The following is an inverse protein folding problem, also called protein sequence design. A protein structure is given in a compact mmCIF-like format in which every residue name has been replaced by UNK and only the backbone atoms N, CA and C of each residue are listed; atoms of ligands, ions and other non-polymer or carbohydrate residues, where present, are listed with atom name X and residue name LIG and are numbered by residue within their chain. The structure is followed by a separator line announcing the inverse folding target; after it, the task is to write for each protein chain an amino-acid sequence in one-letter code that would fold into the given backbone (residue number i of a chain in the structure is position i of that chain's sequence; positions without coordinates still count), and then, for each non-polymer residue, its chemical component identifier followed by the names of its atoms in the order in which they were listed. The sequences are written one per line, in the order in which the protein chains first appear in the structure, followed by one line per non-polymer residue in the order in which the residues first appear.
data_IF_419103911736
#
_entry.id   IF_419103911736
#
_cell.length_a   1.000
_cell.length_b   1.000
_cell.length_c   1.000
_cell.angle_alpha   90.00
_cell.angle_beta   90.00
_cell.angle_gamma   90.00
#
_symmetry.space_group_name_H-M   'P 1'
#
loop_
_entity.id
_entity.type
_entity.pdbx_description
1 polymer ?
#
# COMPACT_ATOMS: atom_id res chain seq x y z
N UNK A 1 20.29 -51.79 66.78
CA UNK A 1 21.22 -50.45 66.48
C UNK A 1 20.83 -50.19 64.76
N UNK A 2 20.10 -49.84 64.60
CA UNK A 2 19.31 -49.79 63.03
C UNK A 2 19.89 -48.44 61.95
N UNK A 3 20.71 -48.71 61.03
CA UNK A 3 21.24 -48.08 60.12
C UNK A 3 20.46 -47.28 59.26
N UNK A 4 19.64 -46.22 59.06
CA UNK A 4 19.50 -46.05 57.82
C UNK A 4 19.81 -45.58 56.55
N UNK A 5 20.11 -46.02 55.29
CA UNK A 5 20.87 -45.66 54.37
C UNK A 5 19.56 -44.26 53.82
N UNK A 6 20.26 -42.77 54.05
CA UNK A 6 19.37 -41.95 53.23
C UNK A 6 20.03 -41.99 51.50
N UNK A 7 19.28 -41.33 50.76
CA UNK A 7 19.56 -41.70 49.11
C UNK A 7 18.97 -40.42 49.24
N UNK A 8 20.10 -39.72 48.91
CA UNK A 8 20.34 -38.58 48.22
C UNK A 8 20.40 -38.29 46.71
N UNK A 9 19.04 -37.44 46.90
CA UNK A 9 18.51 -37.47 44.69
C UNK A 9 19.07 -36.38 44.68
N UNK A 10 20.28 -36.29 43.68
CA UNK A 10 20.70 -34.54 43.61
C UNK A 10 19.69 -34.22 41.73
N UNK A 11 18.47 -33.22 42.18
CA UNK A 11 17.89 -32.39 41.63
C UNK A 11 18.88 -31.30 40.71
N UNK A 12 19.27 -31.90 39.44
CA UNK A 12 19.46 -31.15 38.90
C UNK A 12 18.46 -30.03 38.32
N UNK A 13 18.63 -28.82 38.39
CA UNK A 13 17.94 -27.41 38.25
C UNK A 13 18.64 -26.63 36.99
N UNK A 14 17.63 -26.96 36.03
CA UNK A 14 18.33 -26.77 34.62
C UNK A 14 17.58 -25.47 34.52
N UNK A 15 18.36 -24.36 34.85
CA UNK A 15 18.23 -22.86 34.76
C UNK A 15 17.83 -22.62 33.14
N UNK A 16 16.96 -22.23 32.84
CA UNK A 16 16.89 -21.97 31.32
C UNK A 16 16.99 -20.83 31.62
N UNK A 17 18.53 -20.25 31.14
CA UNK A 17 18.99 -18.74 30.36
C UNK A 17 18.12 -18.31 29.40
N UNK A 18 17.35 -17.16 30.05
CA UNK A 18 16.21 -16.71 29.01
C UNK A 18 17.27 -15.75 28.29
N UNK A 19 17.40 -16.07 27.22
CA UNK A 19 18.35 -14.64 26.68
C UNK A 19 17.85 -13.66 26.25
N UNK A 20 17.67 -12.73 26.53
CA UNK A 20 17.65 -11.62 26.11
C UNK A 20 16.92 -11.33 24.71
N UNK A 21 15.65 -10.99 24.70
CA UNK A 21 15.32 -10.74 23.43
C UNK A 21 15.56 -9.69 23.47
N UNK A 22 16.05 -9.55 22.03
CA UNK A 22 16.85 -8.57 21.50
C UNK A 22 15.72 -7.39 21.37
N UNK A 23 16.01 -6.04 21.43
CA UNK A 23 15.04 -4.81 21.34
C UNK A 23 14.44 -4.77 19.25
N UNK A 24 13.17 -4.70 19.31
CA UNK A 24 12.78 -4.71 18.19
C UNK A 24 13.58 -3.51 17.21
N UNK A 25 13.41 -4.15 15.99
CA UNK A 25 13.95 -3.17 15.06
C UNK A 25 12.82 -2.13 14.76
N UNK A 26 13.55 -0.75 14.88
CA UNK A 26 12.33 0.49 14.48
C UNK A 26 12.28 0.67 13.22
N UNK A 27 11.43 0.22 12.82
CA UNK A 27 10.82 0.86 11.35
C UNK A 27 10.04 1.75 10.63
N UNK A 28 10.39 2.97 10.19
CA UNK A 28 9.45 3.50 9.60
C UNK A 28 8.94 3.26 8.32
N UNK A 29 7.43 3.19 7.75
CA UNK A 29 6.74 2.96 6.74
C UNK A 29 6.33 4.42 6.41
N UNK A 30 6.44 4.67 5.27
CA UNK A 30 5.85 5.93 4.53
C UNK A 30 4.36 5.94 4.74
N UNK A 31 3.53 4.98 4.11
CA UNK A 31 2.43 4.55 4.34
C UNK A 31 2.02 3.02 4.97
N UNK A 32 0.46 3.49 5.63
CA UNK A 32 -0.11 2.50 6.52
C UNK A 32 0.32 0.95 5.57
N UNK A 33 -0.08 0.59 4.52
CA UNK A 33 -0.11 -0.42 3.79
C UNK A 33 1.12 -1.29 4.22
N UNK A 34 2.71 -0.81 4.14
CA UNK A 34 3.58 -1.05 3.99
C UNK A 34 4.06 -1.11 5.30
N UNK A 35 3.24 -0.45 6.71
CA UNK A 35 3.30 -0.67 8.16
C UNK A 35 2.40 -2.03 8.28
N UNK A 36 1.54 -2.25 7.65
CA UNK A 36 0.49 -3.49 8.63
C UNK A 36 1.35 -4.33 7.98
N UNK A 37 1.85 -4.61 6.57
CA UNK A 37 2.52 -5.46 5.75
C UNK A 37 4.54 -5.61 6.80
N UNK A 38 4.29 -4.96 6.87
CA UNK A 38 5.72 -4.90 7.75
C UNK A 38 5.46 -5.56 9.63
N UNK A 39 4.37 -5.21 9.82
CA UNK A 39 4.05 -5.84 11.26
C UNK A 39 3.88 -7.44 10.76
N UNK A 40 2.81 -7.55 9.65
CA UNK A 40 2.54 -8.65 9.47
C UNK A 40 3.44 -10.72 9.96
N UNK A 41 5.00 -9.49 8.63
CA UNK A 41 6.00 -9.97 8.58
C UNK A 41 7.10 -10.24 9.70
N UNK A 42 7.33 -8.99 10.35
CA UNK A 42 8.05 -8.73 11.13
C UNK A 42 7.77 -9.60 12.82
N UNK A 43 5.84 -9.67 13.24
CA UNK A 43 5.98 -9.79 14.58
C UNK A 43 6.90 -8.69 15.53
N UNK A 44 6.67 -9.46 16.84
CA UNK A 44 7.43 -8.43 17.63
C UNK A 44 8.33 -8.39 17.66
N UNK A 45 9.36 -8.86 16.39
CA UNK A 45 10.83 -8.29 16.16
C UNK A 45 10.69 -6.83 15.83
N UNK A 46 9.33 -6.55 15.26
CA UNK A 46 9.61 -5.01 14.54
C UNK A 46 8.23 -3.88 15.77
N UNK A 47 8.95 -2.60 15.63
CA UNK A 47 8.45 -1.63 16.24
C UNK A 47 8.24 -0.55 14.81
N UNK A 48 6.84 -0.59 14.52
CA UNK A 48 6.54 0.07 13.19
C UNK A 48 5.54 1.34 13.18
N UNK A 49 6.27 2.40 12.88
CA UNK A 49 5.06 3.33 12.91
C UNK A 49 4.90 3.94 11.26
N UNK A 50 3.85 4.45 10.99
CA UNK A 50 3.99 5.23 9.44
C UNK A 50 4.07 6.69 9.62
N UNK A 51 4.28 6.91 8.79
CA UNK A 51 4.21 8.66 8.63
C UNK A 51 2.99 9.55 7.47
N UNK A 52 2.39 8.85 6.54
CA UNK A 52 0.60 9.49 6.14
C UNK A 52 0.04 8.35 6.61
N UNK A 53 -1.03 9.10 6.60
CA UNK A 53 -2.66 8.27 7.09
C UNK A 53 -3.27 7.56 6.08
N UNK A 54 -4.48 6.69 6.03
CA UNK A 54 -5.12 5.92 5.37
C UNK A 54 -5.52 6.83 4.51
N UNK A 55 -6.53 7.98 4.55
CA UNK A 55 -7.22 9.25 4.31
C UNK A 55 -6.06 10.08 3.16
N UNK A 56 -5.76 9.78 3.24
CA UNK A 56 -4.39 10.99 2.90
C UNK A 56 -4.06 10.95 1.23
N UNK A 57 -3.64 11.81 0.31
CA UNK A 57 -3.34 12.09 -0.60
C UNK A 57 -2.13 11.62 -0.62
N UNK A 58 -0.80 10.22 -1.47
CA UNK A 58 -0.15 9.93 -1.16
C UNK A 58 1.23 10.82 -1.62
N UNK A 59 0.48 11.71 -2.76
CA UNK A 59 1.32 12.94 -3.55
C UNK A 59 1.58 13.97 -2.41
N UNK A 60 0.72 14.20 -1.49
CA UNK A 60 0.56 15.45 -0.71
C UNK A 60 0.58 14.73 0.79
N UNK A 61 1.32 13.71 1.38
CA UNK A 61 1.87 13.83 2.29
C UNK A 61 2.50 15.42 3.20
N UNK A 62 2.29 15.61 4.02
CA UNK A 62 2.80 16.95 5.32
C UNK A 62 3.92 16.62 5.41
N UNK A 63 5.18 17.40 5.15
CA UNK A 63 6.39 17.59 6.01
C UNK A 63 6.40 18.09 7.41
N UNK A 64 6.36 17.39 8.11
CA UNK A 64 6.00 18.02 9.59
C UNK A 64 7.76 17.26 10.57
N UNK A 65 7.72 18.49 11.59
CA UNK A 65 9.08 18.27 12.62
C UNK A 65 9.13 16.66 12.98
N UNK A 66 7.84 16.67 13.51
CA UNK A 66 7.90 14.85 14.06
C UNK A 66 8.29 13.75 13.25
N UNK A 67 8.09 13.80 12.22
CA UNK A 67 8.80 12.65 11.30
C UNK A 67 10.20 12.77 10.85
N UNK A 68 10.77 13.94 10.90
CA UNK A 68 12.12 14.22 10.95
C UNK A 68 12.92 12.95 12.69
N UNK A 69 11.86 13.32 13.68
CA UNK A 69 12.65 12.72 14.76
C UNK A 69 12.25 11.12 14.60
N UNK A 70 11.33 10.81 13.86
CA UNK A 70 10.90 9.30 13.47
C UNK A 70 12.13 8.58 13.19
N UNK A 71 12.27 9.49 11.76
CA UNK A 71 13.37 8.92 10.73
C UNK A 71 15.01 9.01 11.49
N UNK A 72 15.03 9.91 12.47
CA UNK A 72 16.25 10.16 12.90
C UNK A 72 16.53 8.79 14.26
N UNK A 73 15.84 8.49 13.99
CA UNK A 73 15.56 7.39 15.26
C UNK A 73 15.63 6.00 14.29
N UNK A 74 15.14 6.07 13.09
CA UNK A 74 14.67 4.51 12.71
C UNK A 74 15.64 3.48 12.34
N UNK A 75 16.04 2.49 12.32
CA UNK A 75 16.68 1.88 11.92
C UNK A 75 16.38 1.06 11.10
N UNK A 76 15.48 1.33 9.75
CA UNK A 76 14.71 1.45 8.55
C UNK A 76 13.61 1.99 8.40
N UNK A 77 13.30 2.36 6.77
CA UNK A 77 13.01 2.64 6.43
C UNK A 77 12.31 2.25 5.12
N UNK A 78 10.59 2.13 5.14
CA UNK A 78 10.24 0.93 3.94
C UNK A 78 9.25 2.19 3.40
N UNK A 79 9.60 2.24 1.95
CA UNK A 79 8.90 3.25 0.76
C UNK A 79 8.26 2.15 0.07
N UNK A 80 7.03 3.11 -0.76
CA UNK A 80 6.45 2.06 -1.71
C UNK A 80 7.01 2.30 -3.01
N UNK A 81 7.67 3.20 -3.15
CA UNK A 81 8.87 3.33 -4.32
C UNK A 81 8.16 4.33 -5.80
N UNK A 82 9.21 3.63 -7.25
CA UNK A 82 8.60 4.61 -8.03
C UNK A 82 8.99 5.96 -8.02
N UNK A 83 9.37 6.38 -7.19
CA UNK A 83 8.95 8.01 -7.00
C UNK A 83 7.61 8.66 -6.38
N UNK A 84 7.21 7.45 -6.03
CA UNK A 84 6.23 8.12 -4.46
C UNK A 84 6.15 9.38 -3.68
N UNK A 85 7.09 8.67 -3.00
CA UNK A 85 7.81 9.98 -2.11
C UNK A 85 8.41 11.00 -2.24
N UNK A 86 8.70 11.41 -3.74
CA UNK A 86 9.59 12.50 -3.99
C UNK A 86 9.24 13.43 -3.26
N UNK A 87 7.51 14.16 -3.05
CA UNK A 87 7.49 15.55 -2.56
C UNK A 87 7.61 15.63 -1.31
N UNK A 88 8.17 14.31 -0.54
CA UNK A 88 8.13 14.54 0.91
C UNK A 88 9.34 13.61 1.87
N UNK A 89 9.42 12.75 1.16
CA UNK A 89 10.59 11.52 1.79
C UNK A 89 12.52 12.55 1.83
N UNK A 90 12.63 12.94 0.83
CA UNK A 90 13.98 13.80 0.40
C UNK A 90 14.32 14.54 1.27
N UNK A 91 13.53 15.83 1.59
CA UNK A 91 14.02 17.01 2.63
C UNK A 91 13.78 16.29 4.13
N UNK A 92 12.62 15.30 4.10
CA UNK A 92 12.73 14.82 5.79
C UNK A 92 13.54 13.78 5.91
N UNK A 93 14.02 13.21 5.15
CA UNK A 93 15.44 12.21 5.15
C UNK A 93 16.86 13.34 5.49
N UNK A 94 16.88 14.39 4.72
CA UNK A 94 17.81 15.22 4.39
C UNK A 94 18.35 16.04 6.03
N UNK A 95 17.11 16.34 6.57
CA UNK A 95 16.61 16.90 7.94
C UNK A 95 17.12 15.82 8.96
N UNK A 96 16.98 15.04 8.94
CA UNK A 96 16.79 13.71 9.92
C UNK A 96 18.12 13.12 10.12
N UNK A 97 18.99 13.32 8.81
CA UNK A 97 20.75 12.88 8.93
C UNK A 97 20.46 11.48 9.71
N UNK A 98 20.03 10.55 9.32
CA UNK A 98 20.36 9.17 9.44
C UNK A 98 20.63 8.29 8.18
N UNK A 99 22.27 8.17 8.32
CA UNK A 99 22.61 6.84 7.50
C UNK A 99 22.23 5.47 7.22
N UNK A 100 21.94 5.38 8.22
CA UNK A 100 21.25 3.82 8.18
C UNK A 100 19.97 4.12 7.05
N UNK A 101 19.17 5.05 6.73
CA UNK A 101 18.14 4.66 6.10
C UNK A 101 18.15 6.06 4.79
N UNK A 102 19.64 6.05 5.00
CA UNK A 102 19.36 7.13 2.84
C UNK A 102 18.89 6.23 1.68
N UNK A 103 19.01 6.82 0.32
CA UNK A 103 18.39 6.11 -0.86
C UNK A 103 19.51 5.16 -0.67
N UNK A 104 19.75 3.95 -1.07
CA UNK A 104 20.67 2.77 -1.47
C UNK A 104 21.43 2.11 -0.61
N UNK A 105 21.21 2.68 0.84
CA UNK A 105 21.39 2.16 2.20
C UNK A 105 20.55 0.58 2.69
N UNK A 106 21.29 -0.02 3.33
CA UNK A 106 20.82 -0.77 4.13
C UNK A 106 19.41 -1.21 4.46
N UNK A 107 19.04 0.47 5.59
CA UNK A 107 17.78 0.20 6.03
C UNK A 107 16.75 1.08 5.24
N UNK A 108 17.00 1.22 3.66
CA UNK A 108 15.97 1.79 2.63
C UNK A 108 15.64 0.81 1.91
N UNK A 109 14.66 0.51 2.29
CA UNK A 109 13.65 -0.47 1.67
C UNK A 109 12.71 -0.55 0.73
N UNK A 110 13.01 -1.02 -0.17
CA UNK A 110 11.70 -0.38 -1.42
C UNK A 110 10.93 -1.19 -1.81
N UNK A 111 9.61 -1.32 -1.67
CA UNK A 111 8.66 -1.75 -2.06
C UNK A 111 8.74 -2.53 -3.09
N UNK A 112 8.75 -1.70 -4.57
CA UNK A 112 8.54 -1.83 -5.47
C UNK A 112 10.05 -2.49 -6.18
N UNK A 113 10.63 -3.03 -5.64
CA UNK A 113 11.73 -4.05 -5.69
C UNK A 113 11.75 -4.76 -7.14
N UNK A 114 10.42 -5.66 -6.82
CA UNK A 114 9.90 -6.50 -7.59
C UNK A 114 8.64 -6.36 -8.59
N UNK A 115 8.38 -5.24 -8.37
CA UNK A 115 7.33 -4.93 -9.45
C UNK A 115 7.91 -4.32 -10.94
N UNK A 116 6.92 -5.04 -11.68
CA UNK A 116 7.06 -4.31 -13.31
C UNK A 116 6.02 -3.29 -13.58
N UNK A 117 6.58 -2.29 -13.72
CA UNK A 117 5.87 -0.65 -13.49
C UNK A 117 5.05 -0.76 -14.81
N UNK A 118 3.51 -0.26 -14.88
CA UNK A 118 2.99 0.25 -15.81
C UNK A 118 3.11 1.43 -16.33
N UNK A 119 2.59 2.37 -17.46
CA UNK A 119 2.79 3.48 -17.48
C UNK A 119 3.47 4.31 -17.33
N UNK A 120 4.94 3.83 -17.58
CA UNK A 120 6.50 4.19 -17.74
C UNK A 120 6.45 5.38 -18.74
N UNK A 121 6.64 6.60 -18.54
CA UNK A 121 6.34 7.04 -19.75
C UNK A 121 7.63 7.24 -20.35
N UNK A 122 7.53 6.91 -21.99
CA UNK A 122 8.29 7.38 -22.98
C UNK A 122 9.08 8.18 -23.44
N UNK A 123 9.08 9.32 -22.75
CA UNK A 123 9.66 10.51 -22.94
C UNK A 123 10.08 11.52 -21.94
N UNK A 124 11.17 11.42 -21.26
CA UNK A 124 11.77 12.32 -20.35
C UNK A 124 11.45 13.61 -20.29
N UNK A 125 10.78 13.93 -21.22
CA UNK A 125 10.79 15.68 -21.02
C UNK A 125 10.03 16.10 -19.94
N UNK A 126 10.77 16.68 -19.08
CA UNK A 126 10.54 17.10 -17.32
C UNK A 126 9.40 18.38 -17.90
N UNK A 127 9.43 19.33 -19.12
CA UNK A 127 8.45 19.97 -18.93
C UNK A 127 6.90 20.17 -18.89
N UNK A 128 6.91 18.60 -19.28
CA UNK A 128 5.05 18.30 -18.95
C UNK A 128 5.05 18.45 -17.53
N UNK A 129 5.81 18.28 -16.82
CA UNK A 129 5.54 18.42 -15.30
C UNK A 129 5.01 16.58 -15.20
N UNK A 130 5.73 15.31 -15.51
CA UNK A 130 5.11 14.12 -14.96
C UNK A 130 5.83 13.80 -14.11
N UNK A 131 5.29 13.38 -12.84
CA UNK A 131 4.96 12.88 -11.54
C UNK A 131 5.41 11.66 -10.75
N UNK A 132 5.52 11.02 -12.05
CA UNK A 132 5.96 9.29 -12.01
C UNK A 132 7.16 8.68 -13.18
N UNK A 133 7.98 9.46 -13.41
CA UNK A 133 9.29 9.10 -14.05
C UNK A 133 9.50 7.44 -14.11
N UNK A 134 9.39 6.78 -13.30
CA UNK A 134 9.32 5.60 -12.81
C UNK A 134 8.70 4.85 -13.28
N UNK A 135 7.31 5.44 -13.52
CA UNK A 135 5.66 4.10 -14.05
C UNK A 135 4.74 4.67 -12.76
N UNK A 136 3.49 3.88 -13.12
CA UNK A 136 2.74 4.53 -11.70
C UNK A 136 2.43 3.68 -10.72
N UNK A 137 2.90 4.00 -9.80
CA UNK A 137 3.21 3.47 -8.01
C UNK A 137 1.90 3.21 -7.21
N UNK A 138 0.81 2.76 -8.21
CA UNK A 138 -0.49 2.72 -7.29
C UNK A 138 -0.52 1.01 -7.36
N UNK A 139 0.79 0.38 -7.74
CA UNK A 139 0.89 -0.84 -7.25
C UNK A 139 0.53 -1.45 -6.00
N UNK A 140 0.07 -1.24 -5.20
CA UNK A 140 -0.74 -1.18 -4.08
C UNK A 140 -1.87 -1.88 -4.14
N UNK A 141 -2.72 -1.35 -5.04
CA UNK A 141 -4.42 -1.41 -5.33
C UNK A 141 -4.20 -3.39 -6.43
N UNK A 142 -3.60 -3.98 -6.47
CA UNK A 142 -3.48 -5.19 -7.11
C UNK A 142 -2.74 -5.88 -5.77
N UNK A 143 -3.69 -6.84 -5.62
CA UNK A 143 -3.10 -8.04 -4.57
C UNK A 143 -2.26 -9.01 -4.68
N UNK A 144 -2.23 -9.70 -6.11
CA UNK A 144 -0.40 -10.27 -6.47
C UNK A 144 0.57 -8.95 -6.55
N UNK A 145 0.39 -8.31 -6.43
CA UNK A 145 1.85 -7.21 -6.57
C UNK A 145 1.94 -6.49 -5.14
N UNK A 146 0.57 -6.73 -4.26
CA UNK A 146 0.89 -6.49 -2.62
C UNK A 146 1.95 -7.83 -2.47
N UNK A 147 1.77 -9.12 -3.07
CA UNK A 147 2.68 -9.93 -2.42
C UNK A 147 3.75 -9.78 -3.01
N UNK A 148 4.57 -8.96 -3.82
CA UNK A 148 5.85 -8.71 -4.02
C UNK A 148 6.23 -7.94 -3.52
N UNK A 149 5.68 -6.91 -3.03
CA UNK A 149 5.44 -5.87 -1.71
C UNK A 149 6.08 -6.45 -0.40
N UNK A 150 5.33 -7.47 -0.31
CA UNK A 150 5.56 -8.69 1.53
C UNK A 150 6.80 -9.16 0.95
N UNK A 151 7.37 -9.50 -0.06
CA UNK A 151 8.75 -10.27 -0.31
C UNK A 151 9.61 -9.24 -0.46
N UNK A 152 9.74 -7.91 -0.57
CA UNK A 152 11.10 -6.99 -0.54
C UNK A 152 10.93 -6.48 0.91
N UNK A 153 9.85 -6.33 1.38
CA UNK A 153 9.91 -5.56 2.73
C UNK A 153 10.84 -7.14 3.52
N UNK A 154 10.47 -8.40 3.66
CA UNK A 154 11.10 -9.78 4.36
C UNK A 154 12.07 -9.36 4.11
N UNK A 155 13.12 -9.19 3.00
CA UNK A 155 14.20 -9.62 2.41
C UNK A 155 15.23 -8.06 2.89
N UNK A 156 14.34 -6.93 2.66
CA UNK A 156 14.77 -5.65 3.46
C UNK A 156 14.60 -5.72 5.04
N UNK A 157 14.04 -6.43 5.73
CA UNK A 157 14.33 -6.85 6.49
C UNK A 157 15.36 -7.31 7.65
N UNK A 158 15.42 -8.86 6.59
CA UNK A 158 16.43 -9.80 6.50
C UNK A 158 17.83 -8.94 6.81
N UNK A 159 17.73 -8.37 5.48
CA UNK A 159 19.30 -7.50 5.27
C UNK A 159 19.76 -6.50 6.83
N UNK A 160 18.83 -5.88 7.12
CA UNK A 160 19.19 -4.78 8.57
C UNK A 160 19.13 -5.76 9.51
N UNK A 161 18.40 -6.93 9.44
CA UNK A 161 18.73 -7.55 10.56
C UNK A 161 18.45 -9.11 10.88
N UNK A 162 19.68 -9.50 10.18
CA UNK A 162 20.22 -10.93 10.13
C UNK A 162 19.89 -12.24 10.91
N UNK A 163 19.92 -11.80 12.36
CA UNK A 163 19.84 -12.74 13.30
C UNK A 163 18.20 -12.75 13.05
N UNK A 164 16.95 -12.04 12.48
CA UNK A 164 15.62 -11.68 12.54
C UNK A 164 15.63 -12.86 11.28
N UNK A 165 16.67 -13.46 10.24
CA UNK A 165 15.88 -13.65 8.47
C UNK A 165 15.34 -14.78 9.52
N UNK A 166 14.74 -15.62 9.93
CA UNK A 166 13.59 -16.86 9.96
C UNK A 166 12.54 -16.41 10.94
N UNK A 167 12.13 -15.05 11.69
CA UNK A 167 11.33 -14.96 11.53
C UNK A 167 10.40 -14.01 10.76
N UNK A 168 11.63 -13.28 9.61
CA UNK A 168 10.77 -12.65 8.46
C UNK A 168 10.58 -13.52 7.31
N UNK A 169 11.02 -14.69 7.08
CA UNK A 169 10.97 -15.67 6.05
C UNK A 169 9.46 -16.66 6.07
N UNK A 170 9.35 -16.95 8.06
CA UNK A 170 8.58 -17.68 8.18
C UNK A 170 6.88 -16.81 8.59
N UNK A 171 7.46 -15.71 9.00
CA UNK A 171 5.98 -14.01 8.54
C UNK A 171 5.64 -14.02 7.13
N UNK A 172 6.21 -13.75 6.13
CA UNK A 172 6.07 -13.90 4.64
C UNK A 172 5.91 -15.50 4.04
N UNK A 173 6.04 -16.32 4.68
CA UNK A 173 5.51 -17.26 4.20
C UNK A 173 3.92 -17.62 5.29
N UNK A 174 3.69 -17.33 6.04
CA UNK A 174 2.21 -17.11 6.49
C UNK A 174 1.40 -16.02 5.47
N UNK A 175 1.60 -15.06 5.67
CA UNK A 175 1.39 -13.79 5.21
C UNK A 175 0.91 -14.04 3.53
N UNK A 176 2.08 -14.52 2.94
CA UNK A 176 1.84 -14.59 1.44
C UNK A 176 0.41 -15.87 1.51
N UNK A 177 0.88 -16.78 2.49
CA UNK A 177 -0.53 -18.14 2.26
C UNK A 177 -1.81 -17.51 2.42
N UNK A 178 -2.01 -16.11 3.29
CA UNK A 178 -3.28 -15.47 3.69
C UNK A 178 -3.41 -15.00 2.32
N UNK A 179 -2.61 -14.08 1.89
CA UNK A 179 -2.72 -13.94 0.59
C UNK A 179 -3.21 -14.25 -0.55
N UNK A 180 -2.77 -15.79 -0.90
CA UNK A 180 -3.19 -16.35 -2.00
C UNK A 180 -4.69 -16.77 -1.69
N UNK A 181 -4.89 -17.13 -0.78
CA UNK A 181 -6.28 -17.65 -0.30
C UNK A 181 -7.38 -16.60 -0.55
N UNK A 182 -6.93 -15.21 -0.05
CA UNK A 182 -7.41 -13.97 -0.56
C UNK A 182 -8.06 -13.68 -2.00
N UNK A 183 -6.60 -13.70 -2.47
CA UNK A 183 -7.08 -13.49 -4.05
C UNK A 183 -7.26 -14.09 -4.72
N UNK A 184 -7.68 -15.94 -4.29
CA UNK A 184 -8.16 -16.86 -4.88
C UNK A 184 -10.00 -16.21 -4.61
N UNK A 185 -10.39 -16.08 -3.48
CA UNK A 185 -11.62 -15.62 -2.88
C UNK A 185 -11.66 -14.12 -4.06
N UNK A 186 -11.18 -13.27 -3.62
CA UNK A 186 -11.11 -11.96 -4.46
C UNK A 186 -11.48 -12.04 -5.66
N UNK A 187 -10.93 -12.95 -6.62
CA UNK A 187 -10.72 -13.08 -8.72
C UNK A 187 -12.20 -13.96 -8.06
N UNK A 188 -13.13 -14.42 -7.36
CA UNK A 188 -14.46 -14.89 -7.84
C UNK A 188 -15.41 -13.63 -7.22
N UNK A 189 -15.13 -13.24 -5.96
CA UNK A 189 -15.80 -11.47 -5.44
C UNK A 189 -15.84 -10.63 -6.86
N UNK A 190 -14.99 -10.28 -7.40
CA UNK A 190 -14.50 -9.30 -8.62
C UNK A 190 -15.11 -9.74 -9.85
N UNK A 191 -15.33 -11.04 -10.34
CA UNK A 191 -15.87 -11.25 -11.91
C UNK A 191 -16.44 -10.71 -12.49
N UNK A 192 -17.77 -10.13 -11.71
CA UNK A 192 -18.64 -8.47 -12.05
C UNK A 192 -17.95 -7.22 -13.02
N UNK A 193 -16.77 -7.24 -12.38
CA UNK A 193 -15.97 -6.11 -12.89
C UNK A 193 -14.98 -6.17 -14.21
N UNK A 194 -15.18 -7.42 -14.77
CA UNK A 194 -14.92 -7.32 -15.76
C UNK A 194 -15.46 -6.86 -17.07
N UNK A 195 -14.97 -6.23 -18.09
CA UNK A 195 -15.35 -5.31 -19.07
C UNK A 195 -16.27 -3.91 -18.40
N UNK A 196 -16.19 -3.72 -17.18
CA UNK A 196 -16.71 -2.21 -16.59
C UNK A 196 -15.90 -1.37 -16.94
N UNK A 197 -16.36 -0.68 -17.93
CA UNK A 197 -16.67 0.81 -18.04
C UNK A 197 -16.47 1.45 -16.62
N UNK A 198 -15.28 2.04 -16.38
CA UNK A 198 -14.88 3.19 -15.14
C UNK A 198 -13.88 4.26 -15.66
N UNK A 199 -14.64 5.78 -15.00
CA UNK A 199 -13.11 6.49 -15.02
C UNK A 199 -13.25 6.94 -13.30
N UNK A 200 -11.98 6.91 -13.42
CA UNK A 200 -11.32 7.27 -11.86
C UNK A 200 -10.79 8.70 -11.58
N UNK A 201 -10.88 8.98 -10.29
CA UNK A 201 -11.05 10.70 -10.38
C UNK A 201 -9.43 10.86 -10.44
N UNK A 202 -8.41 9.84 -10.15
CA UNK A 202 -6.94 9.75 -10.10
C UNK A 202 -6.56 8.97 -10.78
N UNK A 203 -5.25 8.77 -11.28
CA UNK A 203 -4.69 7.48 -12.30
C UNK A 203 -3.94 6.81 -11.69
N UNK A 204 -5.13 6.04 -10.46
CA UNK A 204 -4.40 5.10 -9.39
C UNK A 204 -4.60 3.78 -10.31
N UNK A 205 -6.21 3.56 -10.83
CA UNK A 205 -6.79 2.11 -10.79
C UNK A 205 -6.16 1.32 -11.47
N UNK A 206 -4.58 1.73 -12.20
CA UNK A 206 -4.14 1.36 -13.58
C UNK A 206 -4.04 -0.53 -13.57
N UNK A 207 -3.18 -0.67 -12.26
CA UNK A 207 -2.94 -2.39 -11.51
C UNK A 207 -4.11 -2.89 -11.38
N UNK A 208 -5.17 -2.38 -9.99
CA UNK A 208 -6.31 -2.79 -10.06
C UNK A 208 -7.26 -2.75 -11.12
N UNK A 209 -6.87 -2.26 -12.37
CA UNK A 209 -8.07 -2.62 -13.71
C UNK A 209 -7.38 -3.33 -14.87
N UNK A 210 -6.39 -3.57 -14.54
CA UNK A 210 -5.31 -4.49 -15.28
C UNK A 210 -5.64 -6.00 -14.60
N UNK A 211 -5.65 -6.71 -13.22
CA UNK A 211 -6.05 -7.50 -12.30
C UNK A 211 -7.73 -8.02 -12.58
N UNK A 212 -8.15 -7.42 -12.90
CA UNK A 212 -10.13 -7.85 -12.63
C UNK A 212 -10.47 -7.60 -14.13
N UNK A 213 -9.50 -6.87 -15.17
CA UNK A 213 -10.03 -6.60 -16.53
C UNK A 213 -11.03 -5.55 -16.50
N UNK A 214 -11.00 -4.23 -15.71
CA UNK A 214 -11.61 -3.26 -15.43
C UNK A 214 -11.49 -2.18 -17.13
N UNK A 215 -12.15 -2.46 -17.52
CA UNK A 215 -12.11 -0.86 -18.92
C UNK A 215 -11.87 0.61 -18.29
N UNK A 216 -10.77 1.07 -17.98
CA UNK A 216 -10.57 2.37 -17.75
C UNK A 216 -10.88 3.55 -19.16
N UNK A 217 -11.55 4.28 -18.75
CA UNK A 217 -12.05 5.47 -20.26
C UNK A 217 -11.16 6.82 -19.94
N UNK A 218 -10.87 7.31 -19.16
CA UNK A 218 -10.20 8.28 -18.63
C UNK A 218 -10.09 8.38 -16.96
N UNK A 219 -9.56 9.89 -16.79
CA UNK A 219 -9.57 10.40 -15.23
C UNK A 219 -10.13 11.52 -15.22
N UNK A 220 -10.74 12.07 -13.92
CA UNK A 220 -11.28 13.58 -13.85
C UNK A 220 -9.59 14.63 -13.70
N UNK A 221 -8.98 14.13 -13.03
CA UNK A 221 -7.70 15.08 -12.56
C UNK A 221 -6.58 14.37 -13.67
N UNK A 222 -5.97 15.04 -14.54
CA UNK A 222 -5.09 14.19 -15.80
C UNK A 222 -3.60 14.12 -14.49
N UNK A 223 -3.16 14.95 -13.89
CA UNK A 223 -1.94 14.59 -12.93
C UNK A 223 -2.40 15.10 -11.58
N UNK A 224 -1.27 14.48 -10.58
CA UNK A 224 -1.31 14.71 -9.43
C UNK A 224 -1.22 16.39 -8.00
N UNK A 225 -2.45 16.76 -8.04
CA UNK A 225 -2.29 17.84 -7.62
C UNK A 225 -3.09 19.01 -8.23
N UNK A 226 -2.88 18.75 -9.81
CA UNK A 226 -3.58 19.74 -10.80
C UNK A 226 -4.98 19.65 -10.91
N UNK A 227 -5.59 20.45 -10.81
CA UNK A 227 -7.13 20.73 -10.90
C UNK A 227 -7.72 20.74 -13.04
N UNK A 228 -8.34 19.87 -13.01
CA UNK A 228 -8.95 19.43 -14.40
C UNK A 228 -9.40 20.99 -14.77
N UNK A 229 -9.28 20.76 -16.53
CA UNK A 229 -9.42 22.27 -17.29
C UNK A 229 -11.14 22.09 -17.23
N UNK A 230 -12.01 22.82 -17.48
CA UNK A 230 -13.35 22.34 -17.90
C UNK A 230 -13.30 22.03 -19.31
N UNK A 231 -12.37 21.98 -20.32
CA UNK A 231 -12.03 21.78 -21.35
C UNK A 231 -12.00 20.33 -21.31
N UNK A 232 -11.01 20.13 -20.55
CA UNK A 232 -11.01 18.67 -20.36
C UNK A 232 -12.01 18.14 -19.74
N UNK A 233 -12.58 18.44 -18.60
CA UNK A 233 -14.03 17.51 -18.10
C UNK A 233 -15.16 17.69 -18.90
N UNK A 234 -15.18 18.54 -20.10
CA UNK A 234 -16.26 18.41 -21.42
C UNK A 234 -15.98 16.85 -22.06
N UNK A 235 -14.83 17.29 -22.42
CA UNK A 235 -14.25 15.88 -23.39
C UNK A 235 -14.20 14.30 -22.52
N UNK A 236 -13.80 14.35 -21.44
CA UNK A 236 -14.08 13.56 -20.69
C UNK A 236 -15.71 13.39 -20.35
N UNK A 237 -16.16 13.43 -20.44
CA UNK A 237 -18.05 13.39 -20.26
C UNK A 237 -18.33 12.92 -21.58
N UNK A 238 -17.80 13.61 -22.56
CA UNK A 238 -18.28 12.97 -23.69
C UNK A 238 -18.01 11.45 -24.07
N UNK A 239 -16.80 11.42 -24.10
CA UNK A 239 -15.94 10.18 -24.39
C UNK A 239 -16.75 9.02 -23.31
N UNK A 240 -17.06 9.70 -21.97
CA UNK A 240 -17.67 8.51 -20.67
C UNK A 240 -19.79 7.98 -21.51
N UNK A 241 -19.85 9.10 -22.20
CA UNK A 241 -21.25 8.97 -22.75
C UNK A 241 -21.10 8.35 -23.98
N UNK A 242 -19.97 8.04 -25.13
CA UNK A 242 -20.06 7.42 -26.10
C UNK A 242 -19.45 6.26 -25.43
N UNK A 243 -18.49 6.13 -24.48
CA UNK A 243 -18.38 4.47 -24.29
C UNK A 243 -19.49 3.88 -22.91
N UNK A 244 -20.51 4.50 -22.98
CA UNK A 244 -21.13 4.22 -21.93
C UNK A 244 -20.58 3.54 -20.74
N UNK A 245 -19.63 4.24 -20.12
CA UNK A 245 -18.82 4.60 -18.55
C UNK A 245 -20.06 4.18 -17.53
N UNK A 246 -19.92 3.22 -16.79
CA UNK A 246 -20.99 2.89 -15.56
C UNK A 246 -20.38 3.21 -14.11
N UNK A 247 -19.20 3.41 -13.91
CA UNK A 247 -18.61 3.94 -12.69
C UNK A 247 -17.92 4.82 -12.59
N UNK A 248 -18.07 6.29 -12.10
CA UNK A 248 -16.80 7.48 -11.55
C UNK A 248 -16.31 6.75 -10.71
N UNK A 249 -15.13 6.26 -10.32
CA UNK A 249 -14.38 5.73 -8.86
C UNK A 249 -14.11 7.08 -8.34
N UNK A 250 -13.67 7.11 -6.96
CA UNK A 250 -13.50 8.62 -6.58
C UNK A 250 -12.69 7.73 -5.22
N UNK A 251 -11.55 7.85 -5.34
CA UNK A 251 -10.73 7.73 -4.08
C UNK A 251 -11.24 8.78 -2.61
N UNK A 252 -11.14 8.23 -1.37
CA UNK A 252 -11.48 9.43 -0.38
C UNK A 252 -10.53 10.68 -0.14
N UNK A 253 -9.32 10.97 -0.81
CA UNK A 253 -8.60 11.37 -0.38
C UNK A 253 -8.88 12.77 -1.42
N UNK A 254 -9.55 12.60 -2.00
CA UNK A 254 -10.52 13.55 -3.53
C UNK A 254 -11.66 14.11 -3.62
N UNK A 255 -11.69 15.14 -3.94
CA UNK A 255 -13.10 15.73 -3.36
C UNK A 255 -14.37 15.33 -4.31
N UNK A 256 -15.51 14.96 -3.31
CA UNK A 256 -16.66 14.50 -3.90
C UNK A 256 -17.62 15.43 -4.95
N UNK A 257 -17.96 16.50 -4.38
CA UNK A 257 -18.59 16.99 -5.50
C UNK A 257 -18.19 17.28 -6.90
N UNK A 258 -17.15 17.09 -7.33
CA UNK A 258 -16.91 17.18 -8.97
C UNK A 258 -16.84 15.75 -9.58
N UNK A 259 -16.89 15.26 -8.63
CA UNK A 259 -16.98 13.37 -9.02
C UNK A 259 -18.56 13.12 -9.48
N UNK A 260 -19.43 13.71 -8.23
CA UNK A 260 -21.39 13.92 -8.41
C UNK A 260 -21.24 14.50 -9.64
N UNK A 261 -20.99 16.12 -10.11
CA UNK A 261 -21.00 16.57 -11.03
C UNK A 261 -20.85 15.54 -12.24
N UNK A 262 -19.93 14.90 -12.38
CA UNK A 262 -19.55 14.43 -13.79
C UNK A 262 -20.24 12.68 -13.77
N UNK A 263 -20.31 12.29 -12.60
CA UNK A 263 -21.92 11.14 -12.42
C UNK A 263 -22.84 11.83 -13.14
N UNK A 264 -23.74 12.55 -12.82
CA UNK A 264 -24.63 13.01 -12.98
C UNK A 264 -24.74 13.65 -14.67
N UNK A 265 -23.95 14.40 -15.07
CA UNK A 265 -23.75 14.90 -16.48
C UNK A 265 -23.63 13.78 -17.34
N UNK A 266 -23.74 12.08 -16.84
CA UNK A 266 -23.21 10.87 -17.35
C UNK A 266 -23.95 9.96 -17.33
N UNK A 267 -24.78 9.89 -16.32
CA UNK A 267 -25.72 9.06 -16.10
C UNK A 267 -24.55 7.60 -15.37
N UNK A 268 -23.60 7.96 -14.98
CA UNK A 268 -22.74 6.93 -14.21
C UNK A 268 -22.85 7.47 -12.63
N UNK A 269 -22.50 6.42 -12.09
CA UNK A 269 -22.07 5.67 -10.52
C UNK A 269 -20.87 6.42 -10.09
N UNK A 270 -21.23 7.26 -8.75
CA UNK A 270 -20.21 7.67 -7.79
C UNK A 270 -20.18 6.42 -7.39
N UNK A 271 -18.55 5.51 -7.35
CA UNK A 271 -18.20 4.64 -6.23
C UNK A 271 -17.23 5.18 -5.17
N UNK A 272 -17.28 5.32 -3.64
CA UNK A 272 -15.85 5.71 -3.28
C UNK A 272 -15.35 4.43 -2.81
N UNK A 273 -13.84 4.64 -3.27
CA UNK A 273 -12.61 3.21 -2.47
C UNK A 273 -11.69 4.23 -1.98
N UNK A 274 -10.69 3.48 -0.72
CA UNK A 274 -9.80 4.18 -0.73
C UNK A 274 -8.42 3.85 -1.45
N UNK A 275 -7.17 4.41 -1.33
CA UNK A 275 -5.97 4.14 -2.05
C UNK A 275 -4.31 3.39 -0.61
N UNK A 276 -5.11 3.90 0.48
CA UNK A 276 -4.37 3.17 1.39
C UNK A 276 -4.98 2.76 2.50
N UNK A 277 -4.55 2.23 3.36
CA UNK A 277 -5.02 0.73 4.25
C UNK A 277 -5.54 2.31 5.43
N UNK A 278 -6.53 1.78 6.11
CA UNK A 278 -7.01 2.89 7.06
C UNK A 278 -7.82 4.19 6.44
N UNK A 279 -7.74 4.56 5.16
CA UNK A 279 -8.90 5.19 4.74
C UNK A 279 -10.15 5.33 5.08
N UNK A 280 -10.56 3.99 5.20
CA UNK A 280 -12.39 3.79 5.10
C UNK A 280 -12.63 3.09 6.41
N UNK A 281 -13.79 3.70 7.47
CA UNK A 281 -13.37 2.57 8.51
C UNK A 281 -14.07 1.16 8.02
N UNK A 282 -12.86 0.71 8.97
CA UNK A 282 -12.66 -0.94 8.85
C UNK A 282 -11.95 -1.69 7.43
N UNK A 283 -11.19 -0.57 7.41
CA UNK A 283 -10.04 -1.05 6.62
C UNK A 283 -8.59 -0.56 7.06
N UNK A 284 -8.41 -1.12 8.21
CA UNK A 284 -7.21 -1.43 9.11
C UNK A 284 -5.91 -1.66 8.50
N UNK A 285 -6.56 -3.14 7.92
CA UNK A 285 -5.45 -3.90 7.64
C UNK A 285 -5.17 -3.69 5.39
N UNK A 286 -4.39 -3.96 4.97
CA UNK A 286 -4.04 -4.42 3.48
C UNK A 286 -5.26 -5.37 3.10
N UNK A 287 -5.33 -6.08 3.99
CA UNK A 287 -6.37 -7.35 3.25
C UNK A 287 -7.74 -6.75 3.81
N UNK A 288 -8.12 -6.00 4.65
CA UNK A 288 -9.55 -5.54 4.87
C UNK A 288 -10.04 -4.03 3.81
N UNK A 289 -8.48 -3.52 3.22
CA UNK A 289 -8.96 -2.21 2.57
C UNK A 289 -9.20 -2.99 0.67
N UNK A 290 -8.48 -3.97 0.83
CA UNK A 290 -8.60 -4.76 -0.88
C UNK A 290 -10.10 -5.02 -0.53
N UNK A 291 -10.06 -5.72 -0.19
CA UNK A 291 -11.70 -6.43 0.53
C UNK A 291 -12.55 -5.16 0.20
N UNK A 292 -12.51 -4.31 0.87
CA UNK A 292 -13.89 -2.91 1.07
C UNK A 292 -13.75 -2.75 -0.06
N UNK A 293 -12.37 -2.49 -1.08
CA UNK A 293 -12.84 -1.48 -2.46
C UNK A 293 -12.94 -2.44 -3.39
N UNK A 294 -13.21 -4.19 -3.50
CA UNK A 294 -13.43 -4.48 -4.24
C UNK A 294 -15.03 -4.83 -4.38
N UNK A 295 -15.72 -4.71 -2.39
CA UNK A 295 -16.94 -4.84 -2.62
C UNK A 295 -17.63 -3.87 -2.98
N UNK A 296 -17.06 -1.93 -2.65
CA UNK A 296 -17.91 -1.23 -3.23
C UNK A 296 -17.96 -1.14 -4.39
N UNK A 297 -16.66 -1.46 -5.30
CA UNK A 297 -16.94 -1.60 -6.62
C UNK A 297 -17.91 -2.45 -7.44
N UNK A 298 -17.99 -4.02 -6.85
CA UNK A 298 -18.70 -4.95 -6.95
C UNK A 298 -20.51 -4.89 -6.58
N UNK A 299 -20.92 -3.97 -5.49
CA UNK A 299 -21.92 -3.56 -5.41
C UNK A 299 -22.86 -2.22 -6.32
N UNK A 300 -21.77 -1.36 -6.60
CA UNK A 300 -21.82 -0.50 -7.21
C UNK A 300 -22.06 -0.96 -8.82
N UNK A 301 -21.29 -2.33 -9.46
CA UNK A 301 -22.04 -2.71 -10.28
C UNK A 301 -23.49 -3.53 -10.71
N UNK A 302 -23.32 -4.06 -9.50
CA UNK A 302 -24.88 -5.22 -9.34
C UNK A 302 -26.10 -4.38 -8.85
N UNK A 303 -25.79 -2.81 -8.44
CA UNK A 303 -27.36 -2.46 -8.56
C UNK A 303 -27.94 -1.37 -10.00
N UNK A 304 -26.58 -1.85 -11.01
CA UNK A 304 -27.28 -1.34 -12.42
C UNK A 304 -27.60 -2.25 -13.15
N UNK A 305 -27.61 -3.65 -12.86
CA UNK A 305 -28.83 -4.29 -13.30
C UNK A 305 -29.55 -4.94 -13.21
N UNK A 306 -30.43 -3.99 -11.91
CA UNK A 306 -31.78 -4.33 -11.81
C UNK A 306 -32.69 -3.09 -12.42
N UNK A 307 -32.88 -3.04 -13.76
CA UNK A 307 -34.35 -2.02 -14.40
C UNK A 307 -34.82 -1.49 -13.14
#
# INVERSE_FOLDING_TARGET
MALRRASATLAVLLLAIALPAGAALRVVATFPDLADMTRQIGGERVDVVTIAEGNQDPHKVPVKPSFVTKLNHADAVVVMGLGLEHAFLPPLLEVARNAKIAPGELGYIDASLYIKPLEVPTSQNRTQGELHPLGNPHFNLDPVQGKLMAQAIAEGLERVDPDGAKTYQDGLARYSALLDRKISEWAKLAAPLRGVRVVSYHPDLIYLAERYGIELIGTIETKPGVPATPAHLEELIDAMKQHKVQLVVREVAYELPLAQTVAERTGARVVTISTLTGGLPGTDTYIEFIEANLKALVGAVSTASNP
#
